data_IF_104154695076
#
_entry.id   IF_104154695076
#
_cell.length_a   1.000
_cell.length_b   1.000
_cell.length_c   1.000
_cell.angle_alpha   90.00
_cell.angle_beta   90.00
_cell.angle_gamma   90.00
#
_symmetry.space_group_name_H-M   'P 1'
#
loop_
_entity.id
_entity.type
_entity.pdbx_description
1 polymer ?
#
# COMPACT_ATOMS: atom_id res chain seq x y z
N UNK A 1 -10.02 -19.89 -4.11
CA UNK A 1 -9.10 -18.99 -3.10
C UNK A 1 -9.47 -18.07 -2.34
N UNK A 2 -9.27 -17.92 -1.00
CA UNK A 2 -10.06 -16.98 -0.15
C UNK A 2 -9.82 -15.39 -0.37
N UNK A 3 -10.37 -14.61 -0.41
CA UNK A 3 -10.11 -13.23 -0.89
C UNK A 3 -10.44 -12.19 0.32
N UNK A 4 -10.42 -11.05 0.92
CA UNK A 4 -10.28 -10.19 1.80
C UNK A 4 -10.21 -9.04 1.02
N UNK A 5 -10.56 -8.21 1.58
CA UNK A 5 -11.12 -6.70 1.07
C UNK A 5 -11.10 -5.29 2.13
N UNK A 6 -9.95 -5.25 2.19
CA UNK A 6 -9.75 -4.07 3.12
C UNK A 6 -10.15 -2.46 3.03
N UNK A 7 -10.96 -2.02 3.97
CA UNK A 7 -11.13 -0.75 4.19
C UNK A 7 -10.38 0.13 5.04
N UNK A 8 -10.25 0.82 4.88
CA UNK A 8 -9.13 2.06 5.00
C UNK A 8 -9.42 3.24 5.23
N UNK A 9 -9.20 3.98 6.01
CA UNK A 9 -9.44 5.57 6.68
C UNK A 9 -7.74 6.07 6.42
N UNK A 10 -7.28 6.28 5.34
CA UNK A 10 -5.75 6.80 5.13
C UNK A 10 -5.81 8.01 5.15
N UNK A 11 -4.69 8.59 5.74
CA UNK A 11 -4.59 9.89 6.23
C UNK A 11 -3.14 10.96 5.35
N UNK A 12 -2.75 11.78 6.22
CA UNK A 12 -1.97 12.24 4.98
C UNK A 12 -0.42 11.92 5.41
N UNK A 13 0.09 10.81 6.99
CA UNK A 13 1.28 10.18 7.24
C UNK A 13 1.33 8.89 6.48
N UNK A 14 2.33 8.63 5.56
CA UNK A 14 2.41 7.37 4.82
C UNK A 14 2.58 6.57 6.02
N UNK A 15 3.87 6.66 6.86
CA UNK A 15 4.40 5.36 7.84
C UNK A 15 3.01 4.93 8.61
N UNK A 16 2.26 5.98 9.12
CA UNK A 16 1.04 5.50 10.04
C UNK A 16 0.41 4.77 8.97
N UNK A 17 0.02 4.72 7.51
CA UNK A 17 -1.15 4.35 6.45
C UNK A 17 -0.65 3.00 6.42
N UNK A 18 0.50 2.96 6.06
CA UNK A 18 1.04 1.32 5.66
C UNK A 18 1.20 0.57 7.04
N UNK A 19 1.71 1.11 8.53
CA UNK A 19 1.65 0.27 9.49
C UNK A 19 -0.21 0.11 10.40
N UNK A 20 -1.33 0.63 9.49
CA UNK A 20 -2.64 -0.14 9.22
C UNK A 20 -3.01 -1.20 8.20
N UNK A 21 -2.55 -0.55 7.34
CA UNK A 21 -2.35 -1.61 6.19
C UNK A 21 -1.78 -2.77 6.41
N UNK A 22 -0.56 -3.26 6.79
CA UNK A 22 0.19 -4.11 7.30
C UNK A 22 -1.16 -4.68 8.12
N UNK A 23 -1.47 -4.25 9.53
CA UNK A 23 -1.80 -4.74 10.47
C UNK A 23 -3.56 -5.66 9.63
N UNK A 24 -3.72 -4.72 8.99
CA UNK A 24 -5.13 -5.33 8.39
C UNK A 24 -5.04 -6.65 7.53
N UNK A 25 -3.72 -6.49 6.78
CA UNK A 25 -3.64 -7.55 6.02
C UNK A 25 -3.17 -9.04 6.21
N UNK A 26 -2.14 -8.33 7.80
CA UNK A 26 -1.78 -9.68 8.83
C UNK A 26 -3.36 -10.29 9.45
N UNK A 27 -4.33 -9.97 9.19
CA UNK A 27 -5.55 -9.77 10.16
C UNK A 27 -6.43 -10.73 9.10
N UNK A 28 -6.30 -10.53 7.75
CA UNK A 28 -6.89 -11.20 6.61
C UNK A 28 -6.08 -12.35 6.23
N UNK A 29 -4.73 -12.66 6.51
CA UNK A 29 -4.19 -13.71 6.26
C UNK A 29 -4.35 -14.57 7.15
N UNK A 30 -4.47 -13.99 8.50
CA UNK A 30 -4.72 -15.15 9.54
C UNK A 30 -6.10 -15.31 9.15
N UNK A 31 -7.18 -14.89 8.60
CA UNK A 31 -8.73 -15.19 8.46
C UNK A 31 -8.30 -16.64 7.04
N UNK A 32 -7.27 -16.61 6.55
CA UNK A 32 -7.00 -17.63 5.72
C UNK A 32 -7.26 -16.84 4.28
N UNK A 33 -7.17 -15.76 3.83
CA UNK A 33 -7.38 -14.73 2.83
C UNK A 33 -5.70 -15.15 1.79
N UNK A 34 -5.96 -15.38 0.51
CA UNK A 34 -4.84 -15.62 -0.36
C UNK A 34 -4.47 -14.40 -1.61
N UNK A 35 -5.70 -13.82 -1.34
CA UNK A 35 -5.47 -12.55 -2.21
C UNK A 35 -6.09 -11.50 -1.04
N UNK A 36 -5.61 -10.53 -1.06
CA UNK A 36 -5.68 -9.33 -0.58
C UNK A 36 -5.91 -7.83 -1.25
N UNK A 37 -7.48 -7.11 -1.07
CA UNK A 37 -7.52 -5.85 -2.01
C UNK A 37 -7.62 -4.98 -0.86
N UNK A 38 -6.36 -4.12 -1.00
CA UNK A 38 -6.42 -2.27 -0.46
C UNK A 38 -7.14 -1.38 -1.04
N UNK A 39 -7.68 -0.46 -0.51
CA UNK A 39 -8.08 0.59 -1.63
C UNK A 39 -7.37 1.33 -2.11
N UNK A 40 -8.40 2.40 -2.70
CA UNK A 40 -7.13 3.61 -3.27
C UNK A 40 -6.63 4.30 -2.83
N UNK A 41 -5.48 4.97 -2.97
CA UNK A 41 -4.63 5.84 -1.86
C UNK A 41 -4.62 5.58 -0.44
N UNK A 42 -4.26 3.55 -0.24
CA UNK A 42 -4.10 3.15 0.82
C UNK A 42 -2.78 4.06 1.50
N UNK A 43 -1.81 4.49 0.71
CA UNK A 43 -0.78 4.60 1.34
C UNK A 43 -0.88 6.07 1.63
N UNK A 44 -1.52 7.13 0.83
CA UNK A 44 -1.77 8.63 1.51
C UNK A 44 -3.02 9.15 0.48
N UNK A 45 -3.76 9.92 1.88
CA UNK A 45 -4.74 10.95 1.25
C UNK A 45 -4.43 12.17 2.40
N UNK A 46 -4.19 13.09 1.54
CA UNK A 46 -3.44 14.48 1.90
C UNK A 46 -3.75 15.23 0.85
N UNK A 47 -3.05 16.71 0.86
CA UNK A 47 -3.10 17.96 0.04
C UNK A 47 -2.39 17.03 -1.54
N UNK A 48 -2.59 17.77 -2.66
CA UNK A 48 -2.21 17.41 -3.72
C UNK A 48 -0.52 17.58 -4.33
N UNK A 49 -0.25 18.57 -2.81
CA UNK A 49 1.25 19.15 -3.20
C UNK A 49 2.10 17.94 -2.34
N UNK A 50 0.97 17.30 -1.20
CA UNK A 50 2.08 15.97 -0.90
C UNK A 50 2.18 14.82 -1.63
N UNK A 51 1.69 14.89 -2.18
CA UNK A 51 1.16 13.30 -3.36
C UNK A 51 2.13 13.98 -4.42
N UNK A 52 3.20 14.68 -5.19
CA UNK A 52 4.42 14.60 -5.39
C UNK A 52 5.67 14.12 -4.92
N UNK A 53 5.57 14.51 -3.21
CA UNK A 53 6.42 14.41 -2.71
C UNK A 53 6.97 12.66 -2.06
N UNK A 54 5.88 12.02 -2.21
CA UNK A 54 5.68 10.73 -1.98
C UNK A 54 5.36 9.44 -2.65
N UNK A 55 5.41 10.57 -4.21
CA UNK A 55 5.25 9.64 -5.51
C UNK A 55 6.41 8.69 -5.65
N UNK A 56 6.28 7.62 -6.07
CA UNK A 56 7.31 6.34 -6.18
C UNK A 56 7.88 6.11 -7.89
N UNK A 57 8.80 5.96 -8.28
CA UNK A 57 8.94 5.36 -9.16
C UNK A 57 8.81 3.64 -8.90
N UNK A 58 8.07 3.25 -10.28
CA UNK A 58 8.38 1.13 -10.18
C UNK A 58 9.52 0.78 -10.16
N UNK A 59 9.60 -0.08 -9.56
CA UNK A 59 10.53 -0.66 -9.38
C UNK A 59 12.06 0.06 -8.75
N UNK A 60 11.93 0.87 -8.37
CA UNK A 60 13.20 1.48 -7.22
C UNK A 60 13.38 0.98 -5.82
N UNK A 61 14.08 -0.11 -6.12
CA UNK A 61 14.29 -0.58 -4.50
C UNK A 61 14.84 0.43 -3.57
N UNK A 62 14.04 -0.10 -2.19
CA UNK A 62 14.31 0.81 -1.11
C UNK A 62 12.96 1.62 -1.08
N UNK A 63 11.97 2.13 -2.39
CA UNK A 63 10.80 2.97 -2.09
C UNK A 63 9.88 2.67 -1.03
N UNK A 64 9.65 3.32 0.24
CA UNK A 64 8.84 3.07 0.92
C UNK A 64 7.90 2.24 0.90
N UNK A 65 6.49 2.87 0.02
CA UNK A 65 5.17 1.94 -0.35
C UNK A 65 5.86 0.88 -1.01
N UNK A 66 6.11 0.93 -1.71
CA UNK A 66 7.04 -0.79 -2.66
C UNK A 66 7.38 -1.28 -1.64
N UNK A 67 8.48 -1.17 -0.83
CA UNK A 67 9.25 -2.16 0.09
C UNK A 67 8.03 -2.41 1.13
N UNK A 68 7.55 -1.61 1.69
CA UNK A 68 6.14 -1.96 2.76
C UNK A 68 5.27 -3.18 2.08
N UNK A 69 4.66 -3.32 0.87
CA UNK A 69 4.30 -3.92 0.33
C UNK A 69 4.73 -5.55 -0.18
N UNK A 70 6.32 -5.60 -0.48
CA UNK A 70 6.67 -6.85 -0.54
C UNK A 70 7.46 -6.85 0.76
N UNK A 71 7.19 -6.59 1.38
CA UNK A 71 7.35 -7.20 3.11
C UNK A 71 6.29 -7.86 3.48
N UNK A 72 5.22 -7.04 3.87
CA UNK A 72 3.89 -7.63 3.63
C UNK A 72 3.59 -8.93 3.06
N UNK A 73 4.02 -9.21 1.50
CA UNK A 73 3.43 -10.54 0.86
C UNK A 73 4.44 -11.63 0.75
N UNK A 74 5.42 -11.14 1.58
CA UNK A 74 6.43 -12.06 2.21
C UNK A 74 6.44 -12.85 2.94
N UNK A 75 5.76 -11.56 4.18
CA UNK A 75 5.99 -12.27 5.69
C UNK A 75 4.10 -12.70 5.64
N UNK A 76 3.46 -12.38 4.97
CA UNK A 76 1.88 -12.89 5.27
C UNK A 76 1.82 -14.10 4.28
N UNK A 77 2.43 -14.25 3.46
CA UNK A 77 2.66 -15.26 2.06
C UNK A 77 1.10 -15.16 1.40
N UNK A 78 0.39 -13.74 1.17
CA UNK A 78 -0.70 -13.31 0.59
C UNK A 78 0.07 -12.64 -0.51
N UNK A 79 -1.05 -12.29 -1.59
CA UNK A 79 -1.01 -12.04 -2.92
C UNK A 79 -1.70 -10.35 -2.56
N UNK A 80 -1.06 -9.33 -3.06
CA UNK A 80 -1.58 -7.77 -2.49
C UNK A 80 -2.03 -7.42 -3.97
N UNK A 81 -3.12 -6.83 -4.35
CA UNK A 81 -3.72 -6.02 -5.21
C UNK A 81 -4.16 -4.63 -4.42
N UNK A 82 -2.60 -3.61 -4.94
CA UNK A 82 -2.49 -2.79 -3.56
C UNK A 82 -3.31 -1.39 -4.21
N UNK A 83 -4.81 -1.34 -4.42
CA UNK A 83 -4.95 -0.56 -5.03
C UNK A 83 -5.01 0.89 -5.86
N UNK A 84 -3.73 1.93 -5.45
CA UNK A 84 -3.15 2.69 -6.54
C UNK A 84 -2.61 3.47 -5.45
N UNK A 85 -1.08 4.13 -5.70
CA UNK A 85 -0.63 5.26 -4.75
C UNK A 85 -0.02 6.14 -6.04
N UNK A 86 0.41 7.27 -5.53
CA UNK A 86 1.07 8.61 -6.69
C UNK A 86 2.71 7.22 -7.29
N UNK A 87 2.48 7.22 -8.52
CA UNK A 87 3.74 6.95 -9.22
C UNK A 87 4.46 8.27 -10.21
N UNK A 88 5.96 7.82 -9.79
CA UNK A 88 6.51 9.33 -10.41
C UNK A 88 6.82 9.03 -11.44
N UNK A 89 6.84 9.92 -12.51
CA UNK A 89 6.65 9.65 -14.14
C UNK A 89 7.99 10.64 -14.31
N UNK A 90 8.60 10.49 -15.59
CA UNK A 90 9.76 11.32 -16.25
C UNK A 90 9.01 12.53 -16.51
N UNK A 91 8.01 13.33 -15.84
CA UNK A 91 7.22 14.23 -16.37
C UNK A 91 7.65 15.65 -15.04
N UNK A 92 8.39 16.18 -15.56
CA UNK A 92 8.83 17.31 -14.58
C UNK A 92 7.81 18.04 -13.71
N UNK A 93 6.39 18.02 -14.24
CA UNK A 93 5.56 18.86 -14.05
C UNK A 93 4.39 19.01 -14.46
#
# INVERSE_FOLDING_TARGET
>A
MPVAVVQLSSQDSVPDNLARAEALVGRAARAGARLVLLPENFAYMGPESGKRAIAERLGDDGAPIQSALAAMTRLERVTIAAGGFPERTGDPG
#
